data_IF_134995854254
#
_entry.id   IF_134995854254
#
_cell.length_a   1.000
_cell.length_b   1.000
_cell.length_c   1.000
_cell.angle_alpha   90.00
_cell.angle_beta   90.00
_cell.angle_gamma   90.00
#
_symmetry.space_group_name_H-M   'P 1'
#
loop_
_entity.id
_entity.type
_entity.pdbx_description
1 polymer ?
#
# COMPACT_ATOMS: atom_id res chain seq x y z
N UNK A 1 16.47 10.04 6.34
CA UNK A 1 16.38 9.48 7.58
C UNK A 1 14.74 9.97 7.40
N UNK A 2 14.25 10.81 7.61
CA UNK A 2 12.80 10.86 7.80
C UNK A 2 12.03 10.48 6.61
N UNK A 3 12.88 11.25 5.65
CA UNK A 3 12.03 10.65 4.52
C UNK A 3 11.57 9.27 4.22
N UNK A 4 12.53 8.43 4.63
CA UNK A 4 11.96 7.03 4.08
C UNK A 4 10.89 6.78 4.92
N UNK A 5 11.04 7.23 5.97
CA UNK A 5 9.18 6.55 6.76
C UNK A 5 8.32 7.55 6.45
N UNK A 6 8.16 8.86 5.85
CA UNK A 6 7.57 9.83 5.05
C UNK A 6 6.96 8.86 4.30
N UNK A 7 7.80 8.72 3.32
CA UNK A 7 7.31 8.00 1.58
C UNK A 7 6.73 6.35 2.16
N UNK A 8 7.10 5.93 3.27
CA UNK A 8 5.90 4.36 3.27
C UNK A 8 5.02 4.66 3.97
N UNK A 9 4.57 5.93 4.98
CA UNK A 9 3.36 6.40 5.27
C UNK A 9 2.37 6.53 4.23
N UNK A 10 3.06 7.51 3.44
CA UNK A 10 2.40 8.06 1.78
C UNK A 10 1.68 7.19 1.21
N UNK A 11 2.65 6.46 0.72
CA UNK A 11 2.20 4.77 -0.04
C UNK A 11 1.59 3.91 0.78
N UNK A 12 1.26 3.95 2.03
CA UNK A 12 0.22 3.50 2.29
C UNK A 12 -1.00 3.77 2.64
N UNK A 13 -1.14 5.44 2.98
CA UNK A 13 -2.33 6.24 2.50
C UNK A 13 -2.69 5.85 1.05
N UNK A 14 -2.02 6.20 0.06
CA UNK A 14 -2.36 6.00 -1.12
C UNK A 14 -2.98 4.20 -1.53
N UNK A 15 -2.18 3.39 -1.09
CA UNK A 15 -3.18 1.99 -1.07
C UNK A 15 -4.40 2.01 -0.60
N UNK A 16 -4.33 2.36 0.59
CA UNK A 16 -5.76 2.57 1.75
C UNK A 16 -6.56 3.54 0.48
N UNK A 17 -6.45 4.73 0.21
CA UNK A 17 -7.41 5.65 -0.43
C UNK A 17 -7.60 4.73 -1.59
N UNK A 18 -6.96 3.96 -2.40
CA UNK A 18 -7.50 3.59 -3.35
C UNK A 18 -7.97 2.30 -3.27
N UNK A 19 -8.30 1.19 -2.24
CA UNK A 19 -8.83 0.14 -1.53
C UNK A 19 -10.45 0.88 -1.25
N UNK A 20 -10.32 2.19 -0.44
CA UNK A 20 -11.67 2.32 0.03
C UNK A 20 -12.35 3.28 -1.49
N UNK A 21 -11.80 3.48 -2.28
CA UNK A 21 -12.66 4.22 -3.11
C UNK A 21 -13.26 2.97 -4.53
N UNK A 22 -12.31 1.69 -4.47
CA UNK A 22 -12.52 0.98 -5.36
C UNK A 22 -13.20 -0.43 -5.08
N UNK A 23 -13.08 -0.70 -3.86
CA UNK A 23 -13.32 -1.69 -3.08
C UNK A 23 -12.39 -3.41 -3.08
N UNK A 24 -11.24 -2.75 -4.17
CA UNK A 24 -10.21 -3.93 -4.58
C UNK A 24 -8.98 -3.34 -4.94
N UNK A 25 -8.45 -4.03 -5.00
CA UNK A 25 -7.00 -3.78 -6.16
C UNK A 25 -6.08 -4.93 -6.35
N UNK A 26 -5.69 -5.19 -7.51
CA UNK A 26 -4.39 -5.86 -7.88
C UNK A 26 -2.84 -5.65 -7.47
N UNK A 27 -2.26 -6.50 -6.95
CA UNK A 27 -0.76 -5.76 -6.78
C UNK A 27 -0.12 -4.99 -7.76
N UNK A 28 -0.15 -5.35 -9.22
CA UNK A 28 0.58 -4.96 -10.20
C UNK A 28 -0.58 -3.61 -10.00
N UNK A 29 -1.29 -3.56 -9.98
CA UNK A 29 -1.86 -1.95 -10.13
C UNK A 29 -1.80 -0.79 -9.02
N UNK A 30 -1.37 -1.60 -8.05
CA UNK A 30 -1.21 -0.71 -6.65
C UNK A 30 0.83 -0.40 -7.13
N UNK A 31 1.17 -1.38 -7.78
CA UNK A 31 2.91 -1.33 -7.97
C UNK A 31 2.86 -0.14 -8.95
N UNK A 32 1.89 -0.34 -9.98
CA UNK A 32 1.87 0.99 -10.96
C UNK A 32 1.53 2.51 -10.27
N UNK A 33 0.47 2.48 -9.29
CA UNK A 33 0.10 3.51 -8.87
C UNK A 33 0.99 4.59 -8.06
N UNK A 34 1.80 3.63 -7.23
CA UNK A 34 2.81 3.67 -6.47
C UNK A 34 4.56 3.96 -7.29
N UNK A 35 4.45 3.37 -7.86
CA UNK A 35 5.83 3.89 -8.71
C UNK A 35 6.98 2.82 -7.95
N UNK A 36 6.60 1.68 -7.05
CA UNK A 36 7.18 0.40 -6.52
C UNK A 36 7.18 -0.71 -7.35
N UNK A 37 7.76 -1.57 -6.45
CA UNK A 37 8.08 -3.26 -7.23
C UNK A 37 6.55 -3.74 -6.47
N UNK A 38 5.79 -4.82 -6.90
CA UNK A 38 5.00 -5.58 -6.68
C UNK A 38 5.51 -6.61 -5.57
N UNK A 39 6.73 -6.90 -4.98
CA UNK A 39 7.02 -7.00 -3.76
C UNK A 39 6.97 -6.08 -2.48
N UNK A 40 7.38 -4.95 -2.78
CA UNK A 40 6.64 -3.93 -2.05
C UNK A 40 5.23 -3.44 -1.96
N UNK A 41 4.77 -3.56 -2.38
CA UNK A 41 3.32 -3.92 -2.45
C UNK A 41 3.06 -5.15 -1.53
N UNK A 42 3.31 -6.04 -1.79
CA UNK A 42 2.77 -7.23 -0.61
C UNK A 42 3.22 -7.18 0.20
N UNK A 43 4.09 -6.69 0.98
CA UNK A 43 5.02 -6.19 2.17
C UNK A 43 3.83 -5.45 2.89
N UNK A 44 3.87 -4.34 1.91
CA UNK A 44 3.24 -2.58 2.71
C UNK A 44 1.24 -3.62 2.84
N UNK A 45 0.96 -4.47 2.19
CA UNK A 45 -0.81 -5.26 2.70
C UNK A 45 -0.12 -5.98 3.15
N UNK A 46 0.69 -6.78 3.69
CA UNK A 46 0.76 -7.65 4.91
C UNK A 46 1.12 -6.72 6.24
N UNK A 47 1.71 -5.28 6.21
CA UNK A 47 2.04 -4.94 7.17
C UNK A 47 0.67 -3.95 7.38
N UNK A 48 -0.51 -3.53 6.52
CA UNK A 48 -1.70 -2.92 6.72
C UNK A 48 -2.66 -4.16 7.39
N UNK A 49 -2.49 -5.36 6.66
CA UNK A 49 -3.23 -6.38 6.98
C UNK A 49 -3.09 -6.40 9.00
N UNK A 50 -1.84 -6.56 9.17
CA UNK A 50 -1.14 -7.14 10.93
C UNK A 50 -1.87 -5.95 11.42
N UNK A 51 -2.13 -4.90 11.39
CA UNK A 51 -2.30 -3.73 11.88
C UNK A 51 -3.97 -3.90 11.54
N UNK A 52 -4.84 -4.42 11.30
CA UNK A 52 -6.08 -4.60 10.73
C UNK A 52 -6.55 -3.60 10.29
N UNK A 53 -6.15 -3.03 9.20
CA UNK A 53 -6.48 -1.83 8.44
C UNK A 53 -6.66 -2.11 7.09
N UNK A 54 -6.28 -3.89 6.67
CA UNK A 54 -6.87 -4.18 5.46
C UNK A 54 -7.13 -5.76 5.31
N UNK A 55 -7.95 -6.05 4.62
CA UNK A 55 -8.71 -7.80 5.17
C UNK A 55 -8.14 -8.19 3.48
N UNK A 56 -7.36 -8.73 3.33
CA UNK A 56 -7.33 -9.45 2.12
C UNK A 56 -7.51 -11.03 1.74
#
# INVERSE_FOLDING_TARGET
MKQSKFVISTRRDTILTYLHNHGTAKVDELSVLCGVSPLTIRRDLDALEQSNMVIR
#
